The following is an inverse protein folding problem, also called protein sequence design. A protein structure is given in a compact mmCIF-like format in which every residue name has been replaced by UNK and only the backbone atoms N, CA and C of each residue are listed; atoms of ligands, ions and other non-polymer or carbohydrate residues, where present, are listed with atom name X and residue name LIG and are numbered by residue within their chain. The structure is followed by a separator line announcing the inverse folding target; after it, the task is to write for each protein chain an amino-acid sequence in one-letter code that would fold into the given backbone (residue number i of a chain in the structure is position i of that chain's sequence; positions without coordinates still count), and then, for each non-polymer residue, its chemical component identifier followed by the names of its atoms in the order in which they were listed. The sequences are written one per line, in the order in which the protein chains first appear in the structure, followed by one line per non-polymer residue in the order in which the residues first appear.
data_IF_160104768163
#
_entry.id   IF_160104768163
#
_cell.length_a   1.000
_cell.length_b   1.000
_cell.length_c   1.000
_cell.angle_alpha   90.00
_cell.angle_beta   90.00
_cell.angle_gamma   90.00
#
_symmetry.space_group_name_H-M   'P 1'
#
loop_
_entity.id
_entity.type
_entity.pdbx_description
1 polymer ?
#
# COMPACT_ATOMS: atom_id res chain seq x y z
N UNK A 1 5.21 5.37 -4.11
CA UNK A 1 4.06 5.02 -3.02
C UNK A 1 3.25 5.05 -4.09
N UNK A 2 1.78 4.02 -4.05
CA UNK A 2 0.39 4.36 -4.89
C UNK A 2 -0.37 4.11 -4.06
N UNK A 3 -1.65 5.36 -4.18
CA UNK A 3 -3.06 5.43 -3.53
C UNK A 3 -3.86 4.71 -4.01
N UNK A 4 -5.18 3.98 -3.40
CA UNK A 4 -6.03 3.58 -3.74
C UNK A 4 -7.19 4.29 -2.93
N UNK A 5 -6.97 4.86 -1.37
CA UNK A 5 -7.72 4.79 -0.80
C UNK A 5 -7.63 4.31 0.67
N UNK A 6 -9.33 3.89 0.99
CA UNK A 6 -9.49 2.76 2.12
C UNK A 6 -9.06 3.69 3.47
N UNK A 7 -9.37 3.61 4.51
CA UNK A 7 -9.23 3.94 6.09
C UNK A 7 -8.29 4.88 5.64
N UNK A 8 -6.90 4.50 5.77
CA UNK A 8 -5.46 5.28 5.73
C UNK A 8 -5.79 6.49 5.14
N UNK A 9 -6.22 7.07 4.22
CA UNK A 9 -6.34 8.02 3.62
C UNK A 9 -7.59 8.91 3.64
N UNK A 10 -8.54 8.54 4.61
CA UNK A 10 -9.99 9.15 4.67
C UNK A 10 -9.67 10.18 5.92
N UNK A 11 -10.41 10.99 5.94
CA UNK A 11 -10.88 12.35 6.80
C UNK A 11 -12.54 12.07 7.57
N UNK A 12 -12.71 12.62 8.44
CA UNK A 12 -13.56 12.25 9.18
C UNK A 12 -14.37 13.28 8.94
N UNK A 13 -15.70 13.30 8.34
CA UNK A 13 -17.13 14.06 7.87
C UNK A 13 -18.05 13.50 8.79
N UNK A 14 -19.21 14.31 9.08
CA UNK A 14 -20.35 14.42 9.56
C UNK A 14 -21.26 12.81 9.03
N UNK A 15 -20.80 12.38 8.01
CA UNK A 15 -21.84 11.45 7.76
C UNK A 15 -20.52 10.26 7.72
N UNK A 16 -19.68 10.20 8.39
CA UNK A 16 -18.71 9.38 8.35
C UNK A 16 -16.83 9.03 7.91
N UNK A 17 -16.09 8.15 7.73
CA UNK A 17 -14.80 8.51 7.07
C UNK A 17 -15.33 8.09 5.43
N UNK A 18 -14.49 9.04 4.71
CA UNK A 18 -14.52 9.02 3.11
C UNK A 18 -13.11 9.39 2.91
N UNK A 19 -12.57 8.40 1.87
CA UNK A 19 -11.44 8.74 1.15
C UNK A 19 -10.79 10.09 1.26
N UNK A 20 -10.15 10.60 1.38
CA UNK A 20 -9.88 12.54 0.87
C UNK A 20 -8.77 12.81 1.17
N UNK A 21 -7.16 12.09 1.49
CA UNK A 21 -6.17 12.43 1.65
C UNK A 21 -5.63 12.05 0.27
N UNK A 22 -4.76 12.64 -0.86
CA UNK A 22 -3.59 12.36 -1.60
C UNK A 22 -2.59 11.25 -0.83
N UNK A 23 -1.90 10.60 -2.03
CA UNK A 23 -0.64 9.91 -1.00
C UNK A 23 0.65 11.18 -0.93
N UNK A 24 0.51 12.16 -1.84
CA UNK A 24 1.35 13.05 -1.14
C UNK A 24 1.06 13.85 0.48
N UNK A 25 0.04 14.25 0.73
CA UNK A 25 -0.82 14.79 2.10
C UNK A 25 -0.53 13.55 2.94
N UNK A 26 -0.94 12.23 2.46
CA UNK A 26 -0.02 11.01 3.48
C UNK A 26 1.20 11.18 4.11
N UNK A 27 2.00 11.01 2.92
CA UNK A 27 3.59 10.68 3.17
C UNK A 27 3.89 12.10 4.26
N UNK A 28 3.25 13.34 4.31
CA UNK A 28 3.75 14.10 4.97
C UNK A 28 3.16 13.97 6.22
N UNK A 29 2.35 12.99 6.94
CA UNK A 29 2.07 12.57 8.14
C UNK A 29 3.61 11.65 8.78
N UNK A 30 4.36 10.98 7.65
CA UNK A 30 5.82 10.33 8.07
C UNK A 30 6.61 10.93 7.21
N UNK A 31 7.54 12.01 8.12
CA UNK A 31 8.67 13.01 7.35
C UNK A 31 9.39 11.80 7.07
N UNK A 32 9.69 11.01 8.29
CA UNK A 32 10.92 10.17 8.49
C UNK A 32 11.04 9.16 7.28
N UNK A 33 10.42 8.74 6.52
CA UNK A 33 10.18 8.13 5.43
C UNK A 33 11.11 8.41 3.91
N UNK A 34 11.41 10.14 4.38
CA UNK A 34 12.00 10.64 3.36
C UNK A 34 13.66 10.79 3.92
N UNK A 35 13.67 10.21 4.89
CA UNK A 35 14.96 9.76 5.32
C UNK A 35 15.82 8.55 5.11
N UNK A 36 14.18 7.68 4.21
CA UNK A 36 15.12 6.40 4.27
C UNK A 36 15.13 6.19 2.80
N UNK A 37 14.59 7.31 1.90
CA UNK A 37 14.31 6.48 0.55
C UNK A 37 13.39 8.11 -0.17
N UNK A 38 13.43 7.88 -1.93
CA UNK A 38 13.19 8.71 -2.50
C UNK A 38 11.55 8.43 -2.94
N UNK A 39 10.81 9.36 -2.41
CA UNK A 39 9.57 8.90 -2.75
C UNK A 39 8.67 9.71 -3.78
N UNK A 40 8.48 9.01 -5.10
CA UNK A 40 7.07 9.78 -6.04
C UNK A 40 5.64 9.06 -5.26
N UNK A 41 4.29 9.75 -5.55
CA UNK A 41 3.60 9.31 -4.97
C UNK A 41 2.76 9.39 -6.74
N UNK A 42 1.94 8.24 -6.47
CA UNK A 42 1.04 8.57 -8.38
C UNK A 42 -0.30 7.95 -6.91
N UNK A 43 -1.13 8.41 -7.55
CA UNK A 43 -2.69 8.10 -7.28
C UNK A 43 -3.18 7.28 -8.08
N UNK A 44 -3.72 6.14 -7.67
CA UNK A 44 -4.17 5.28 -8.95
C UNK A 44 -6.06 5.45 -8.53
N UNK A 45 -6.63 5.25 -7.96
CA UNK A 45 -8.07 5.78 -7.04
C UNK A 45 -8.38 6.44 -6.00
N UNK A 46 -9.49 7.07 -5.32
CA UNK A 46 -9.72 6.82 -4.27
C UNK A 46 -10.78 6.54 -3.79
N UNK A 47 -10.62 4.98 -3.59
CA UNK A 47 -12.18 4.01 -3.02
C UNK A 47 -12.15 3.69 -1.59
N UNK A 48 -13.17 3.30 -0.95
CA UNK A 48 -13.70 2.59 -0.24
C UNK A 48 -12.92 0.97 -0.65
N UNK A 49 -12.36 0.06 -0.13
CA UNK A 49 -11.88 -1.52 -0.35
C UNK A 49 -12.69 -1.76 -0.59
N UNK A 50 -14.29 -1.88 0.08
CA UNK A 50 -15.08 -2.56 -0.60
C UNK A 50 -15.75 -2.81 -1.81
N UNK A 51 -15.48 -1.46 -2.37
CA UNK A 51 -15.44 -1.14 -4.20
C UNK A 51 -14.44 -1.46 -5.36
N UNK A 52 -13.34 -2.40 -4.27
CA UNK A 52 -12.51 -2.99 -5.06
C UNK A 52 -13.24 -3.63 -6.19
N UNK A 53 -12.61 -4.14 -7.29
CA UNK A 53 -12.51 -4.87 -8.13
C UNK A 53 -11.78 -4.96 -9.24
N UNK A 54 -11.96 -5.95 -10.53
CA UNK A 54 -10.75 -6.46 -11.58
C UNK A 54 -10.48 -5.36 -12.15
N UNK A 55 -11.21 -4.42 -12.42
CA UNK A 55 -10.80 -3.15 -13.06
C UNK A 55 -9.71 -2.51 -12.44
N UNK A 56 -10.05 -2.37 -11.17
CA UNK A 56 -8.66 -1.28 -9.83
C UNK A 56 -7.03 -2.36 -9.55
N UNK A 57 -7.24 -3.65 -9.92
CA UNK A 57 -6.40 -4.16 -9.63
C UNK A 57 -5.54 -3.98 -11.16
N UNK A 58 -6.42 -4.48 -12.20
CA UNK A 58 -6.14 -4.25 -13.69
C UNK A 58 -4.74 -2.87 -13.62
N UNK A 59 -5.61 -1.29 -12.97
CA UNK A 59 -5.37 -0.10 -13.14
C UNK A 59 -3.60 -0.27 -11.77
N UNK A 60 -3.84 -0.57 -11.17
CA UNK A 60 -2.53 -1.24 -10.22
C UNK A 60 -1.67 -2.02 -11.06
N UNK A 61 -1.70 -2.95 -11.37
CA UNK A 61 -0.78 -3.87 -12.47
C UNK A 61 -0.12 -2.68 -13.12
N UNK A 62 -0.99 -2.15 -14.25
CA UNK A 62 -0.24 -1.19 -15.69
C UNK A 62 0.78 -0.01 -14.59
N UNK A 63 -0.14 0.58 -13.57
CA UNK A 63 1.04 1.80 -12.63
C UNK A 63 1.89 1.05 -12.69
N UNK A 64 2.14 -0.23 -11.88
CA UNK A 64 3.03 -1.10 -11.25
C UNK A 64 4.00 -1.08 -12.69
N UNK A 65 3.88 -2.13 -14.18
CA UNK A 65 4.45 -1.89 -15.23
C UNK A 65 5.11 -0.77 -15.71
N UNK A 66 4.63 0.31 -16.08
CA UNK A 66 4.77 1.16 -16.60
C UNK A 66 5.40 1.91 -15.65
N UNK A 67 5.68 1.61 -14.73
CA UNK A 67 7.06 2.18 -13.58
C UNK A 67 7.98 1.22 -13.49
N UNK A 68 7.88 -0.13 -13.35
CA UNK A 68 8.87 -0.81 -13.04
C UNK A 68 10.14 -0.43 -13.25
N UNK A 69 10.71 -0.08 -14.18
CA UNK A 69 11.92 0.28 -14.46
C UNK A 69 12.44 1.53 -13.55
N UNK A 70 11.83 2.13 -13.29
CA UNK A 70 12.51 3.41 -12.99
C UNK A 70 12.25 3.66 -11.44
N UNK A 71 11.73 2.63 -10.54
CA UNK A 71 11.98 2.82 -9.06
C UNK A 71 12.34 0.76 -8.65
N UNK A 72 12.93 1.22 -7.64
CA UNK A 72 13.34 0.64 -7.05
C UNK A 72 12.16 -1.04 -6.07
N UNK A 73 11.05 0.09 -5.92
CA UNK A 73 9.78 -0.85 -4.95
C UNK A 73 8.73 -0.18 -5.21
N UNK A 74 8.03 -0.86 -4.30
CA UNK A 74 6.43 -0.15 -4.93
C UNK A 74 5.73 -0.51 -3.47
N UNK A 75 4.96 0.69 -2.65
CA UNK A 75 4.13 0.73 -1.67
C UNK A 75 2.98 1.43 -1.78
N UNK A 76 2.07 -0.01 -1.77
CA UNK A 76 0.73 0.30 -1.98
C UNK A 76 -0.14 0.86 -0.22
N UNK A 77 -1.20 2.01 -0.42
CA UNK A 77 -2.34 2.16 0.28
C UNK A 77 -3.04 1.88 -0.07
N UNK A 78 -3.93 1.02 0.75
CA UNK A 78 -5.05 0.39 0.39
C UNK A 78 -6.07 0.31 1.73
N UNK A 79 -7.27 -0.20 1.26
CA UNK A 79 -8.42 -0.17 2.82
C UNK A 79 -7.99 -1.61 2.69
N UNK A 80 -8.57 -2.04 4.26
CA UNK A 80 -8.31 -3.45 4.95
C UNK A 80 -9.17 -4.47 4.47
N UNK A 81 -10.44 -4.25 4.54
CA UNK A 81 -11.69 -5.05 4.16
C UNK A 81 -11.01 -5.89 2.96
N UNK A 82 -10.56 -5.78 1.88
CA UNK A 82 -10.36 -6.65 0.59
C UNK A 82 -8.87 -6.73 0.57
N UNK A 83 -7.85 -6.29 1.26
CA UNK A 83 -6.45 -6.27 1.59
C UNK A 83 -5.89 -7.11 0.77
N UNK A 84 -6.37 -8.55 1.77
CA UNK A 84 -5.97 -9.68 1.28
C UNK A 84 -6.64 -10.11 -0.30
N UNK A 85 -7.49 -9.97 -0.75
CA UNK A 85 -8.12 -10.28 -2.13
C UNK A 85 -6.80 -9.72 -3.22
N UNK A 86 -6.61 -8.44 -2.70
CA UNK A 86 -5.71 -7.35 -3.84
C UNK A 86 -4.28 -8.15 -4.12
N UNK A 87 -4.18 -8.20 -2.47
CA UNK A 87 -3.07 -8.78 -2.37
C UNK A 87 -2.25 -9.82 -3.19
N UNK A 88 -3.60 -11.11 -3.40
CA UNK A 88 -4.28 -12.29 -3.69
C UNK A 88 -3.87 -11.99 -5.38
N UNK A 89 -4.79 -11.28 -5.61
CA UNK A 89 -4.94 -11.21 -7.52
C UNK A 89 -3.48 -10.18 -7.81
N UNK A 90 -2.91 -9.67 -7.22
CA UNK A 90 -1.44 -9.00 -7.77
C UNK A 90 -0.71 -9.76 -7.72
N UNK A 91 -0.67 -11.09 -6.95
CA UNK A 91 0.60 -12.19 -6.70
C UNK A 91 0.31 -12.93 -7.93
N UNK A 92 -0.80 -13.33 -8.53
CA UNK A 92 -1.32 -14.07 -9.23
C UNK A 92 -1.34 -13.03 -11.08
N UNK A 93 -0.92 -11.87 -10.90
CA UNK A 93 -1.34 -11.03 -12.44
C UNK A 93 0.39 -10.37 -12.32
N UNK A 94 1.13 -10.80 -11.51
CA UNK A 94 2.66 -10.09 -11.26
C UNK A 94 3.64 -10.87 -10.33
N UNK A 95 4.24 -12.42 -11.13
CA UNK A 95 4.28 -13.09 -11.17
C UNK A 95 6.44 -12.85 -11.39
N UNK A 96 6.87 -13.38 -10.14
CA UNK A 96 8.52 -13.52 -10.06
C UNK A 96 9.09 -12.41 -10.17
N UNK A 97 8.17 -11.08 -9.48
CA UNK A 97 9.10 -9.82 -9.35
C UNK A 97 10.15 -9.48 -8.67
N UNK A 98 11.57 -8.76 -8.93
CA UNK A 98 12.95 -9.23 -8.41
C UNK A 98 12.60 -8.11 -7.35
N UNK A 99 11.94 -6.85 -7.66
CA UNK A 99 11.26 -5.59 -6.74
C UNK A 99 10.05 -6.07 -5.81
N UNK A 100 10.07 -5.08 -4.15
CA UNK A 100 9.23 -5.43 -3.15
C UNK A 100 7.86 -4.70 -4.03
N UNK A 101 6.91 -5.07 -4.03
CA UNK A 101 5.60 -4.71 -3.89
C UNK A 101 4.79 -4.93 -2.74
N UNK A 102 4.91 -3.90 -1.52
CA UNK A 102 4.08 -4.05 -0.51
C UNK A 102 3.15 -3.35 -0.67
N UNK A 103 1.86 -3.68 0.03
CA UNK A 103 0.68 -3.49 0.14
C UNK A 103 0.46 -3.36 1.88
N UNK A 104 -0.05 -2.33 2.40
CA UNK A 104 -0.38 -1.67 3.28
C UNK A 104 -1.72 -0.84 3.87
N UNK A 105 -2.12 -0.83 4.80
CA UNK A 105 -3.19 0.42 4.73
C UNK A 105 -3.13 0.75 6.68
N UNK A 106 -4.28 0.90 7.28
CA UNK A 106 -4.92 1.55 8.68
C UNK A 106 -5.82 1.20 9.37
N UNK A 107 -6.36 0.51 10.00
CA UNK A 107 -7.69 0.45 10.92
C UNK A 107 -7.90 2.25 11.39
N UNK A 108 -7.36 2.93 11.35
CA UNK A 108 -7.63 4.23 11.74
C UNK A 108 -6.91 5.54 10.73
N UNK A 109 -7.35 6.45 10.81
CA UNK A 109 -7.11 7.52 9.50
C UNK A 109 -5.85 7.75 10.00
N UNK A 110 -4.75 8.22 9.48
CA UNK A 110 -3.27 8.49 9.49
C UNK A 110 -3.75 9.93 10.70
N UNK A 111 -4.82 10.88 9.84
CA UNK A 111 -4.93 12.24 11.19
C UNK A 111 -5.47 12.25 11.82
N UNK A 112 -5.86 10.95 12.76
CA UNK A 112 -6.14 10.45 13.99
C UNK A 112 -4.79 10.28 14.98
N UNK A 113 -4.96 10.93 16.41
CA UNK A 113 -4.14 11.41 17.36
C UNK A 113 -3.62 9.65 17.78
N UNK A 114 -4.15 8.64 17.96
CA UNK A 114 -4.10 7.58 18.22
C UNK A 114 -4.24 6.38 16.86
N UNK A 115 -3.13 6.25 15.75
CA UNK A 115 -3.61 5.87 14.63
C UNK A 115 -2.53 4.52 14.21
N UNK A 116 -2.59 3.38 13.88
CA UNK A 116 -1.54 2.47 13.46
C UNK A 116 -1.06 2.93 12.15
N UNK A 117 -1.71 4.07 11.12
CA UNK A 117 -0.88 4.17 9.71
C UNK A 117 0.28 4.57 9.86
N UNK A 118 0.55 5.18 10.78
CA UNK A 118 2.05 5.81 10.71
C UNK A 118 3.44 4.85 10.69
N UNK A 119 2.66 3.81 11.71
CA UNK A 119 3.79 2.70 11.69
C UNK A 119 3.96 1.91 10.82
N UNK A 120 2.41 1.43 10.40
CA UNK A 120 2.28 0.77 9.01
C UNK A 120 3.03 1.17 7.93
N UNK A 121 3.12 2.38 7.42
CA UNK A 121 3.59 2.90 6.24
C UNK A 121 4.85 3.12 6.78
N UNK A 122 5.87 3.48 7.43
CA UNK A 122 6.70 3.21 8.06
C UNK A 122 7.85 1.93 7.88
N UNK A 123 6.90 0.92 8.27
CA UNK A 123 7.65 -0.73 8.11
C UNK A 123 7.29 -0.94 6.72
N UNK A 124 6.61 -0.30 6.11
CA UNK A 124 6.35 -1.19 4.83
C UNK A 124 7.32 -0.19 3.80
N UNK A 125 8.15 1.34 4.28
CA UNK A 125 8.92 1.81 3.48
C UNK A 125 10.32 0.72 4.04
N UNK A 126 10.40 0.62 4.95
CA UNK A 126 11.38 -0.35 6.01
C UNK A 126 11.73 -1.37 4.71
N UNK A 127 10.50 -2.06 5.00
CA UNK A 127 10.65 -3.27 4.28
C UNK A 127 10.76 -3.76 2.81
N UNK A 128 10.71 -2.47 2.28
CA UNK A 128 10.40 -2.49 0.78
C UNK A 128 12.02 -1.74 0.39
N UNK A 129 13.09 -1.54 1.44
CA UNK A 129 14.34 -0.67 1.13
C UNK A 129 14.94 -1.84 1.45
N UNK A 130 14.45 -3.08 1.81
CA UNK A 130 15.43 -4.41 2.27
C UNK A 130 15.81 -5.08 0.69
N UNK A 131 17.07 -5.09 0.87
CA UNK A 131 17.49 -6.08 -0.53
C UNK A 131 17.00 -7.26 -0.90
N UNK A 132 16.64 -7.64 0.72
CA UNK A 132 16.33 -9.78 0.05
C UNK A 132 14.41 -9.36 -0.34
N UNK A 133 13.98 -8.19 0.05
CA UNK A 133 12.26 -8.33 0.13
C UNK A 133 11.99 -8.24 -2.10
N UNK A 134 11.09 -9.45 -1.87
CA UNK A 134 10.91 -9.45 -3.59
C UNK A 134 9.65 -9.53 -3.60
N UNK A 135 8.85 -9.82 -4.29
CA UNK A 135 7.21 -10.37 -4.45
C UNK A 135 6.31 -9.55 -3.90
N UNK A 136 5.14 -9.59 -3.81
CA UNK A 136 4.05 -8.97 -2.94
C UNK A 136 4.02 -9.79 -1.69
N UNK A 137 3.87 -8.64 -0.57
CA UNK A 137 3.77 -8.78 0.29
C UNK A 137 2.97 -7.75 1.31
N UNK A 138 2.27 -8.08 2.70
CA UNK A 138 1.25 -7.30 2.75
C UNK A 138 2.27 -7.17 4.35
N UNK A 139 2.09 -6.01 4.84
CA UNK A 139 2.90 -5.13 5.71
C UNK A 139 1.71 -4.33 6.87
N UNK A 140 1.83 -4.79 7.49
CA UNK A 140 0.75 -4.73 8.64
C UNK A 140 0.62 -5.06 10.48
N UNK A 141 0.85 -4.26 11.00
CA UNK A 141 0.47 -4.55 12.77
C UNK A 141 1.82 -5.05 12.90
N UNK A 142 2.62 -4.54 12.66
CA UNK A 142 4.16 -5.08 12.92
C UNK A 142 4.24 -6.74 12.79
N UNK A 143 3.53 -6.98 11.52
CA UNK A 143 3.57 -8.49 11.03
C UNK A 143 3.56 -8.29 9.39
N UNK A 144 5.05 -9.00 8.92
CA UNK A 144 5.08 -9.21 7.34
C UNK A 144 4.21 -10.48 6.96
N UNK A 145 3.68 -10.47 5.87
CA UNK A 145 3.10 -11.45 4.85
C UNK A 145 3.13 -12.07 3.91
N UNK A 146 3.80 -12.60 3.26
CA UNK A 146 3.68 -13.12 1.88
C UNK A 146 2.39 -13.05 0.88
N UNK A 147 2.09 -12.84 0.05
CA UNK A 147 0.91 -12.92 -0.51
C UNK A 147 0.39 -14.05 -0.86
N UNK A 148 1.76 -14.46 -1.24
CA UNK A 148 1.91 -16.04 -1.89
C UNK A 148 2.63 -16.97 -0.90
N UNK A 149 1.79 -17.62 0.25
CA UNK A 149 2.43 -18.70 1.07
C UNK A 149 2.21 -19.75 0.46
N UNK A 150 3.50 -20.10 -0.40
CA UNK A 150 3.92 -21.23 -0.82
C UNK A 150 4.50 -21.74 0.31
N UNK A 151 3.98 -22.62 1.23
CA UNK A 151 4.57 -23.51 2.41
C UNK A 151 5.52 -24.10 1.52
N UNK A 152 6.77 -24.47 1.56
CA UNK A 152 7.87 -25.15 1.67
C UNK A 152 7.57 -26.51 2.49
N UNK A 153 6.97 -27.27 1.56
CA UNK A 153 6.84 -28.61 2.15
C UNK A 153 8.39 -29.63 2.21
#
# INVERSE_FOLDING_TARGET
MIGTGGTIASKTYENGLTPGLTTDELLSYVPDIRKVCNVNCIQVCSIDSTNMSPKYWKMIVRTIEDNYNAYDGFVICHGTDTMAYTAAALSYMIQNSQKPIVITGSQRPISSDITDAKTNLLDSFIYAFDEESQNISIIFGQRDRRASCRERV
#
